data_IF_704320480856
#
_entry.id   IF_704320480856
#
_cell.length_a   1.000
_cell.length_b   1.000
_cell.length_c   1.000
_cell.angle_alpha   90.00
_cell.angle_beta   90.00
_cell.angle_gamma   90.00
#
_symmetry.space_group_name_H-M   'P 1'
#
loop_
_entity.id
_entity.type
_entity.pdbx_description
1 polymer ?
#
# COMPACT_ATOMS: atom_id res chain seq x y z
N UNK A 1 -15.50 -7.02 -30.54
CA UNK A 1 -14.88 -8.34 -29.57
C UNK A 1 -13.71 -7.46 -28.55
N UNK A 2 -13.78 -7.52 -27.45
CA UNK A 2 -13.74 -6.52 -26.67
C UNK A 2 -11.95 -7.55 -26.28
N UNK A 3 -10.62 -7.57 -26.04
CA UNK A 3 -9.40 -8.11 -25.85
C UNK A 3 -9.03 -8.03 -24.50
N UNK A 4 -8.75 -8.87 -24.10
CA UNK A 4 -7.99 -8.26 -22.11
C UNK A 4 -6.41 -8.91 -22.23
N UNK A 5 -5.77 -8.25 -22.06
CA UNK A 5 -4.11 -8.23 -22.14
C UNK A 5 -3.87 -8.40 -20.91
N UNK A 6 -2.98 -9.54 -20.07
CA UNK A 6 -2.45 -9.94 -19.33
C UNK A 6 -1.14 -9.58 -18.67
N UNK A 7 -0.41 -9.10 -17.80
CA UNK A 7 1.08 -9.03 -17.78
C UNK A 7 1.04 -9.43 -16.39
N UNK A 8 2.16 -10.53 -16.27
CA UNK A 8 2.89 -11.28 -15.08
C UNK A 8 3.97 -10.62 -14.47
N UNK A 9 4.42 -9.16 -14.75
CA UNK A 9 5.37 -8.31 -14.29
C UNK A 9 4.80 -7.76 -12.39
N UNK A 10 5.57 -8.39 -11.71
CA UNK A 10 4.52 -7.95 -10.38
C UNK A 10 4.76 -6.56 -10.29
N UNK A 11 3.95 -5.69 -9.90
CA UNK A 11 3.85 -4.05 -9.89
C UNK A 11 4.88 -3.54 -9.09
N UNK A 12 5.21 -4.06 -7.71
CA UNK A 12 6.00 -3.74 -6.81
C UNK A 12 7.36 -3.22 -7.07
N UNK A 13 7.75 -4.20 -8.73
CA UNK A 13 8.72 -3.53 -8.90
C UNK A 13 9.05 -2.55 -10.62
N UNK A 14 7.83 -1.87 -10.48
CA UNK A 14 7.91 -0.97 -11.35
C UNK A 14 7.17 -1.52 -12.29
N UNK A 15 7.32 -0.41 -13.71
CA UNK A 15 6.69 -0.95 -14.80
C UNK A 15 7.54 -1.81 -15.49
N UNK A 16 7.06 -2.42 -16.44
CA UNK A 16 7.77 -3.38 -17.42
C UNK A 16 9.07 -2.36 -18.30
N UNK A 17 8.25 -1.58 -18.49
CA UNK A 17 8.54 -0.59 -19.68
C UNK A 17 8.68 0.96 -18.54
N UNK A 18 9.55 1.12 -18.31
CA UNK A 18 10.04 2.83 -17.50
C UNK A 18 9.74 3.39 -19.21
N UNK A 19 8.51 4.81 -19.20
CA UNK A 19 8.10 5.46 -19.93
C UNK A 19 9.71 6.49 -19.96
N UNK A 20 9.83 6.77 -21.21
CA UNK A 20 11.35 7.34 -21.67
C UNK A 20 10.78 9.21 -21.53
N UNK A 21 9.94 9.21 -20.31
CA UNK A 21 9.61 10.61 -19.67
C UNK A 21 9.78 10.75 -18.32
N UNK A 22 11.27 11.95 -18.51
CA UNK A 22 11.64 12.31 -17.02
C UNK A 22 10.52 11.95 -16.28
N UNK A 23 10.21 11.82 -15.04
CA UNK A 23 9.09 12.47 -14.23
C UNK A 23 8.73 13.50 -13.76
N UNK A 24 7.43 13.92 -14.91
CA UNK A 24 7.17 15.37 -14.68
C UNK A 24 7.35 15.82 -13.27
N UNK A 25 8.23 16.90 -13.01
CA UNK A 25 8.41 17.61 -11.68
C UNK A 25 7.64 17.48 -11.23
N UNK A 26 7.76 17.12 -9.38
CA UNK A 26 6.31 16.76 -8.27
C UNK A 26 5.60 17.81 -8.86
N UNK A 27 4.35 18.01 -9.30
CA UNK A 27 3.43 18.83 -9.44
C UNK A 27 2.87 18.99 -7.96
N UNK A 28 3.51 19.45 -6.84
CA UNK A 28 2.90 20.06 -5.65
C UNK A 28 4.12 20.57 -4.77
N UNK A 29 3.43 21.53 -4.24
CA UNK A 29 4.22 22.08 -3.20
C UNK A 29 4.12 21.75 -1.76
N UNK A 30 4.92 20.93 -1.41
CA UNK A 30 4.77 20.26 -0.37
C UNK A 30 4.66 21.47 0.97
N UNK A 31 3.87 21.57 1.98
CA UNK A 31 4.19 22.43 2.95
C UNK A 31 4.16 21.69 4.28
N UNK A 32 5.26 22.05 4.63
CA UNK A 32 6.36 21.59 5.66
C UNK A 32 5.70 22.15 6.60
N UNK A 33 5.06 22.84 6.58
CA UNK A 33 4.59 23.79 8.52
C UNK A 33 2.96 22.96 8.53
N UNK A 34 2.51 22.42 7.94
CA UNK A 34 1.37 21.81 8.03
C UNK A 34 1.00 21.45 9.69
N UNK A 35 2.18 21.50 10.54
CA UNK A 35 1.89 21.19 12.08
C UNK A 35 0.87 22.22 12.77
N UNK A 36 0.09 21.56 13.54
CA UNK A 36 -1.04 23.14 14.10
C UNK A 36 0.15 23.44 15.45
N UNK A 37 0.91 22.69 15.76
CA UNK A 37 1.41 22.69 17.09
C UNK A 37 3.06 22.01 16.88
N UNK A 38 4.11 22.99 17.69
CA UNK A 38 5.43 22.39 17.96
C UNK A 38 5.21 20.67 17.62
N UNK A 39 5.88 20.04 17.61
CA UNK A 39 6.40 18.55 17.44
C UNK A 39 7.03 18.44 19.00
N UNK A 40 6.70 17.72 20.12
CA UNK A 40 7.25 17.29 21.07
C UNK A 40 6.93 15.84 21.58
N UNK A 41 7.79 15.03 21.89
CA UNK A 41 7.82 13.76 22.25
C UNK A 41 6.65 13.32 23.47
N UNK A 42 6.10 12.50 23.48
CA UNK A 42 5.16 11.55 24.00
C UNK A 42 5.72 10.77 25.17
N UNK A 43 5.13 10.77 26.46
CA UNK A 43 5.82 9.45 27.30
C UNK A 43 5.09 8.81 27.06
N UNK A 44 5.68 7.17 27.22
CA UNK A 44 4.62 6.32 26.95
C UNK A 44 3.66 6.22 28.40
N UNK A 45 2.78 5.87 28.55
CA UNK A 45 2.03 5.41 29.50
C UNK A 45 1.49 3.43 29.41
N UNK A 46 1.97 3.33 30.55
CA UNK A 46 0.92 1.74 30.70
C UNK A 46 0.02 1.92 31.56
N UNK A 47 -0.82 0.91 30.45
CA UNK A 47 -2.78 1.40 30.66
C UNK A 47 -3.27 -0.05 30.83
N UNK A 48 -2.00 -0.97 31.84
CA UNK A 48 -2.54 -2.05 32.11
C UNK A 48 -3.05 -3.01 31.23
N UNK A 49 -3.19 -3.13 29.77
CA UNK A 49 -4.01 -3.67 29.24
C UNK A 49 -3.07 -5.37 29.08
N UNK A 50 -3.82 -6.60 29.49
CA UNK A 50 -2.97 -7.66 29.27
C UNK A 50 -2.59 -8.36 27.73
N UNK A 51 -3.41 -8.13 26.87
CA UNK A 51 -4.30 -8.74 26.06
C UNK A 51 -3.77 -7.85 24.52
N UNK A 52 -3.11 -7.54 23.67
CA UNK A 52 -3.44 -6.56 22.46
C UNK A 52 -2.76 -7.56 21.10
N UNK A 53 -4.50 -7.25 20.11
CA UNK A 53 -3.90 -8.51 18.87
C UNK A 53 -4.05 -6.85 18.44
N UNK A 54 -2.53 -7.36 17.22
CA UNK A 54 -2.21 -6.47 16.21
C UNK A 54 -2.46 -6.91 14.75
N UNK A 55 -3.74 -6.49 14.16
CA UNK A 55 -3.99 -6.86 13.15
C UNK A 55 -3.72 -6.37 12.00
N UNK A 56 -3.08 -7.21 10.72
CA UNK A 56 -3.04 -6.30 9.99
C UNK A 56 -2.94 -7.35 8.48
N UNK A 57 -2.86 -6.65 7.16
CA UNK A 57 -2.90 -7.38 6.22
C UNK A 57 -1.71 -7.14 5.40
N UNK A 58 -1.35 -8.70 4.31
CA UNK A 58 -0.76 -8.32 2.99
C UNK A 58 -0.98 -8.85 1.81
N UNK A 59 -0.65 -7.78 0.60
CA UNK A 59 -1.14 -8.35 -0.29
C UNK A 59 -0.56 -8.95 -1.37
N UNK A 60 -0.56 -9.81 -2.40
CA UNK A 60 0.14 -9.78 -3.72
C UNK A 60 -0.27 -9.71 -4.92
N UNK A 61 -0.04 -8.72 -5.59
CA UNK A 61 -0.68 -8.47 -7.01
C UNK A 61 0.38 -9.70 -7.86
N UNK A 62 -0.44 -10.52 -8.10
CA UNK A 62 -0.38 -11.75 -9.06
C UNK A 62 -0.14 -11.08 -10.99
N UNK A 63 -0.84 -10.53 -11.43
CA UNK A 63 -1.14 -9.79 -12.48
C UNK A 63 -1.58 -8.28 -12.59
N UNK A 64 -1.15 -7.76 -13.74
CA UNK A 64 -2.24 -6.44 -14.15
C UNK A 64 -2.60 -7.01 -15.70
N UNK A 65 -3.89 -6.20 -15.71
CA UNK A 65 -4.96 -6.45 -16.82
C UNK A 65 -5.54 -5.25 -17.21
N UNK A 66 -5.17 -5.74 -18.59
CA UNK A 66 -6.12 -3.92 -19.57
C UNK A 66 -6.81 -4.79 -20.38
N UNK A 67 -7.98 -3.94 -20.33
CA UNK A 67 -9.27 -4.65 -21.31
C UNK A 67 -9.90 -3.56 -22.26
N UNK A 68 -9.35 -4.03 -23.97
CA UNK A 68 -9.59 -2.63 -24.86
C UNK A 68 -10.80 -2.72 -25.02
N UNK A 69 -11.32 -1.57 -24.03
CA UNK A 69 -13.21 -1.47 -24.34
C UNK A 69 -13.45 -0.62 -25.36
N UNK A 70 -14.49 -0.06 -26.10
CA UNK A 70 -14.98 1.31 -26.62
C UNK A 70 -14.61 2.28 -26.18
N UNK A 71 -14.90 2.60 -24.79
CA UNK A 71 -14.67 3.92 -24.33
C UNK A 71 -13.15 4.23 -23.82
N UNK A 72 -12.00 3.11 -23.83
CA UNK A 72 -10.77 3.46 -23.78
C UNK A 72 -10.11 2.30 -23.24
N UNK A 73 -9.19 1.96 -22.67
CA UNK A 73 -8.72 1.14 -22.18
C UNK A 73 -9.07 1.06 -20.56
N UNK A 74 -9.35 -0.15 -19.89
CA UNK A 74 -9.40 0.21 -18.74
C UNK A 74 -8.81 -1.35 -18.03
N UNK A 75 -8.15 -0.59 -16.89
CA UNK A 75 -7.14 -1.07 -16.18
C UNK A 75 -7.97 -2.39 -15.10
N UNK A 76 -7.05 -3.45 -14.76
CA UNK A 76 -7.51 -3.71 -13.77
C UNK A 76 -6.14 -4.26 -12.86
N UNK A 77 -6.46 -5.83 -11.77
CA UNK A 77 -5.08 -6.55 -11.48
C UNK A 77 -6.12 -7.61 -11.07
N UNK A 78 -5.09 -8.88 -10.70
CA UNK A 78 -5.58 -9.76 -10.31
C UNK A 78 -4.50 -10.35 -8.79
N UNK A 79 -4.92 -10.17 -7.65
CA UNK A 79 -4.08 -10.45 -6.91
C UNK A 79 -4.74 -10.98 -5.45
N UNK A 80 -4.02 -11.39 -4.84
CA UNK A 80 -4.80 -11.97 -3.36
C UNK A 80 -4.05 -11.35 -2.18
N UNK A 81 -5.26 -11.66 -0.97
CA UNK A 81 -4.80 -10.84 0.11
C UNK A 81 -4.88 -11.64 1.19
N UNK A 82 -3.83 -11.52 2.12
CA UNK A 82 -3.81 -12.40 3.22
C UNK A 82 -4.13 -11.55 4.56
N UNK A 83 -5.19 -11.55 5.24
CA UNK A 83 -5.44 -10.96 6.79
C UNK A 83 -5.09 -12.22 7.64
N UNK A 84 -4.85 -11.22 9.20
CA UNK A 84 -4.38 -12.08 9.73
C UNK A 84 -4.15 -10.98 11.60
N UNK A 85 -3.82 -11.63 12.64
CA UNK A 85 -3.78 -11.24 13.79
C UNK A 85 -2.21 -11.81 14.60
N UNK A 86 -1.77 -11.20 14.89
CA UNK A 86 -0.50 -11.22 16.11
C UNK A 86 -1.03 -11.09 17.45
N UNK A 87 -1.38 -12.12 18.08
CA UNK A 87 -1.49 -11.88 19.91
C UNK A 87 -0.56 -11.56 20.92
N UNK A 88 0.14 -9.97 21.06
CA UNK A 88 1.01 -9.83 22.14
C UNK A 88 0.28 -10.21 23.34
N UNK A 89 0.81 -10.93 24.63
CA UNK A 89 0.81 -11.25 25.62
C UNK A 89 1.29 -10.86 26.95
N UNK A 90 1.13 -9.84 27.98
CA UNK A 90 2.13 -8.89 28.98
C UNK A 90 2.62 -10.26 29.68
N UNK A 91 2.17 -11.46 29.79
CA UNK A 91 2.59 -12.23 30.75
C UNK A 91 3.53 -13.10 30.64
N UNK A 92 3.67 -13.68 29.02
CA UNK A 92 4.70 -14.12 28.24
C UNK A 92 5.90 -12.83 27.56
N UNK A 93 5.68 -11.95 27.78
CA UNK A 93 7.07 -10.55 27.87
C UNK A 93 8.18 -11.19 29.23
N UNK A 94 9.10 -11.46 28.57
CA UNK A 94 10.61 -11.48 29.90
C UNK A 94 11.11 -10.44 30.35
#
# INVERSE_FOLDING_TARGET
>A
MSRLHVEGWAPEYGASVEPDEGLSPAEGAVDVEVEDRPWESIPGVDDGIPVVAFVDGVRRIDARLVLDAPTGPVAGICGSFGVGAVVWRRDEVR
#
